data_IF_424599205838
#
_entry.id   IF_424599205838
#
_cell.length_a   1.000
_cell.length_b   1.000
_cell.length_c   1.000
_cell.angle_alpha   90.00
_cell.angle_beta   90.00
_cell.angle_gamma   90.00
#
_symmetry.space_group_name_H-M   'P 1'
#
loop_
_entity.id
_entity.type
_entity.pdbx_description
1 polymer ?
#
# COMPACT_ATOMS: atom_id res chain seq x y z
N UNK A 1 -20.59 8.74 -14.11
CA UNK A 1 -19.02 9.24 -13.86
C UNK A 1 -18.72 10.37 -14.33
N UNK A 2 -17.55 11.13 -13.41
CA UNK A 2 -17.18 12.31 -13.93
C UNK A 2 -15.79 13.10 -13.61
N UNK A 3 -15.18 13.43 -14.17
CA UNK A 3 -13.69 13.94 -13.81
C UNK A 3 -14.17 14.93 -13.17
N UNK A 4 -14.23 15.14 -11.84
CA UNK A 4 -14.01 16.62 -10.69
C UNK A 4 -13.33 17.18 -10.76
N UNK A 5 -12.04 16.87 -11.05
CA UNK A 5 -10.53 17.86 -10.66
C UNK A 5 -9.43 16.83 -11.39
N UNK A 6 -8.18 17.65 -11.97
CA UNK A 6 -7.32 16.99 -12.52
C UNK A 6 -6.44 17.66 -11.64
N UNK A 7 -5.13 17.52 -11.07
CA UNK A 7 -4.54 17.71 -9.41
C UNK A 7 -3.36 17.18 -9.66
N UNK A 8 -2.10 18.10 -10.08
CA UNK A 8 -0.76 17.79 -10.58
C UNK A 8 0.23 18.69 -9.17
N UNK A 9 1.94 18.01 -8.97
CA UNK A 9 1.97 18.27 -7.92
C UNK A 9 3.46 17.87 -8.21
N UNK A 10 4.64 19.09 -8.03
CA UNK A 10 6.31 18.66 -8.07
C UNK A 10 6.84 18.24 -6.63
N UNK A 11 7.71 17.32 -6.51
CA UNK A 11 8.75 16.70 -5.39
C UNK A 11 8.90 18.24 -4.95
N UNK A 12 8.99 18.46 -3.77
CA UNK A 12 9.09 19.31 -2.88
C UNK A 12 9.79 18.60 -1.52
N UNK A 13 10.73 19.96 -1.07
CA UNK A 13 11.27 19.16 0.37
C UNK A 13 10.06 19.21 1.26
N UNK A 14 9.89 18.29 2.34
CA UNK A 14 8.86 18.39 3.83
C UNK A 14 9.99 18.29 4.35
N UNK A 15 9.62 19.38 5.67
CA UNK A 15 10.50 18.75 7.30
C UNK A 15 9.18 18.06 7.59
N UNK A 16 9.66 16.76 8.14
CA UNK A 16 8.66 15.76 8.54
C UNK A 16 9.82 14.92 10.05
N UNK A 17 9.42 14.85 11.47
CA UNK A 17 10.14 14.13 12.04
C UNK A 17 11.63 14.81 12.55
N UNK A 18 11.92 16.07 11.96
CA UNK A 18 13.69 16.48 11.73
C UNK A 18 14.19 15.93 11.01
N UNK A 19 13.84 14.78 9.79
CA UNK A 19 14.29 14.69 8.13
C UNK A 19 13.51 15.55 7.33
N UNK A 20 13.67 15.79 6.11
CA UNK A 20 13.91 16.57 5.15
C UNK A 20 13.30 15.69 4.05
N UNK A 21 12.33 15.56 3.18
CA UNK A 21 11.46 14.46 2.19
C UNK A 21 11.57 14.82 0.66
N UNK A 22 11.41 14.18 0.26
CA UNK A 22 11.37 14.90 -1.27
C UNK A 22 9.54 14.02 -1.29
N UNK A 23 8.77 14.79 -1.44
CA UNK A 23 7.60 14.45 -1.99
C UNK A 23 6.66 15.03 -2.92
N UNK A 24 5.46 14.57 -3.48
CA UNK A 24 4.79 15.06 -4.38
C UNK A 24 3.01 14.94 -4.36
N UNK A 25 3.20 14.71 -2.98
CA UNK A 25 1.54 14.11 -2.08
C UNK A 25 1.24 15.61 -1.95
N UNK A 26 1.68 16.64 -1.76
CA UNK A 26 0.74 17.89 -2.32
C UNK A 26 0.44 18.47 -3.59
N UNK A 27 -0.48 18.14 -4.18
CA UNK A 27 -1.15 18.52 -5.42
C UNK A 27 -1.88 19.38 -5.53
N UNK A 28 -2.49 20.09 -6.16
CA UNK A 28 -2.89 21.05 -6.32
C UNK A 28 -4.05 20.99 -7.36
N UNK A 29 -5.12 21.43 -7.61
CA UNK A 29 -6.28 21.29 -8.64
C UNK A 29 -5.49 22.25 -10.04
N UNK A 30 -5.64 22.06 -11.27
CA UNK A 30 -5.90 22.74 -12.17
C UNK A 30 -6.52 22.87 -13.06
N UNK A 31 -6.79 24.31 -13.89
CA UNK A 31 -7.84 24.64 -14.79
C UNK A 31 -7.80 24.14 -16.19
N UNK A 32 -5.99 24.48 -16.91
CA UNK A 32 -6.31 23.93 -17.96
C UNK A 32 -6.51 22.77 -18.29
N UNK A 33 -6.22 22.20 -19.38
CA UNK A 33 -6.63 20.69 -19.68
C UNK A 33 -5.02 20.30 -19.44
N UNK A 34 -4.62 19.42 -18.87
CA UNK A 34 -3.15 18.58 -18.59
C UNK A 34 -2.99 17.19 -19.93
N UNK A 35 -1.99 17.14 -20.14
CA UNK A 35 -1.44 16.21 -21.19
C UNK A 35 -0.79 14.89 -19.98
N UNK A 36 -1.64 13.87 -20.47
CA UNK A 36 -1.65 12.32 -19.54
C UNK A 36 -0.65 11.63 -21.04
N UNK A 37 0.69 11.46 -19.74
CA UNK A 37 1.94 10.80 -21.23
C UNK A 37 1.80 9.30 -20.71
N UNK A 38 2.75 8.61 -21.11
CA UNK A 38 2.41 7.00 -20.33
C UNK A 38 3.22 6.68 -19.08
N UNK A 39 3.22 7.86 -18.18
CA UNK A 39 4.42 7.36 -17.30
C UNK A 39 3.46 8.72 -16.06
N UNK A 40 3.41 9.98 -16.57
CA UNK A 40 3.12 10.74 -15.74
C UNK A 40 2.58 12.02 -16.39
N UNK A 41 1.15 12.98 -15.39
CA UNK A 41 0.88 13.52 -16.22
C UNK A 41 1.78 15.35 -16.32
N UNK A 42 1.38 16.31 -17.05
CA UNK A 42 2.23 17.32 -17.21
C UNK A 42 2.22 18.26 -16.28
N UNK A 43 3.26 18.61 -15.26
CA UNK A 43 3.30 19.04 -14.65
C UNK A 43 3.25 18.57 -13.10
N UNK A 44 2.93 17.10 -13.42
CA UNK A 44 3.21 16.37 -12.02
C UNK A 44 4.95 15.53 -11.84
N UNK A 45 4.88 15.31 -10.64
CA UNK A 45 6.20 14.57 -10.70
C UNK A 45 6.42 13.09 -9.75
N UNK A 46 6.93 12.19 -10.07
CA UNK A 46 6.93 11.14 -9.01
C UNK A 46 8.41 11.07 -8.55
N UNK A 47 8.59 11.50 -6.83
CA UNK A 47 9.72 11.57 -6.42
C UNK A 47 10.23 10.17 -6.32
N UNK A 48 9.55 9.07 -6.22
CA UNK A 48 10.36 7.62 -6.22
C UNK A 48 9.93 6.67 -7.12
N UNK A 49 10.26 6.45 -8.35
CA UNK A 49 10.06 5.60 -9.58
C UNK A 49 9.67 4.16 -9.60
N UNK A 50 9.98 3.44 -8.06
CA UNK A 50 10.44 2.20 -7.98
C UNK A 50 9.25 2.12 -7.07
N UNK A 51 8.81 2.85 -5.55
CA UNK A 51 7.85 2.23 -4.91
C UNK A 51 6.45 3.17 -5.16
N UNK A 52 6.68 4.59 -6.15
CA UNK A 52 5.37 5.75 -6.20
C UNK A 52 5.49 5.63 -7.77
N UNK A 53 6.05 5.37 -8.61
CA UNK A 53 5.73 5.25 -9.94
C UNK A 53 5.84 4.06 -10.95
N UNK A 54 6.02 4.84 -12.46
CA UNK A 54 5.91 3.41 -13.58
C UNK A 54 4.65 3.24 -14.14
N UNK A 55 4.71 2.09 -14.51
CA UNK A 55 3.95 1.72 -15.71
C UNK A 55 2.08 1.64 -15.16
N UNK A 56 2.50 0.93 -14.28
CA UNK A 56 1.30 0.56 -13.25
C UNK A 56 0.51 1.39 -12.23
N UNK A 57 1.73 2.46 -12.29
CA UNK A 57 1.17 3.40 -11.13
C UNK A 57 1.22 4.78 -11.47
N UNK A 58 1.02 4.95 -12.87
CA UNK A 58 1.05 6.38 -13.99
C UNK A 58 -0.06 7.16 -13.18
N UNK A 59 -1.26 7.03 -13.18
CA UNK A 59 -2.31 7.80 -13.07
C UNK A 59 -3.08 7.04 -11.76
N UNK A 60 -2.97 8.16 -10.16
CA UNK A 60 -3.85 7.93 -9.52
C UNK A 60 -4.87 8.13 -9.12
N UNK A 61 -6.29 7.88 -9.10
CA UNK A 61 -7.64 8.31 -8.88
C UNK A 61 -8.23 8.24 -7.63
N UNK A 62 -8.43 9.16 -7.05
CA UNK A 62 -9.48 8.87 -5.79
C UNK A 62 -11.14 9.18 -5.84
N UNK A 63 -11.85 8.20 -5.54
CA UNK A 63 -13.70 8.99 -5.11
C UNK A 63 -14.00 9.94 -4.65
N UNK A 64 -14.68 10.84 -5.39
CA UNK A 64 -14.96 12.69 -4.63
C UNK A 64 -15.78 11.90 -2.93
N UNK A 65 -16.59 10.86 -3.49
CA UNK A 65 -17.35 10.13 -2.48
C UNK A 65 -17.12 10.36 -1.27
N UNK A 66 -15.46 9.77 -0.87
CA UNK A 66 -15.03 9.50 0.27
C UNK A 66 -14.53 11.03 0.73
N UNK A 67 -14.85 11.98 0.11
CA UNK A 67 -14.62 13.56 0.57
C UNK A 67 -15.38 13.73 1.70
N UNK A 68 -16.78 13.45 1.72
CA UNK A 68 -17.51 13.11 2.45
C UNK A 68 -17.19 12.86 4.18
N UNK A 69 -17.44 11.46 3.66
CA UNK A 69 -16.92 10.50 4.77
C UNK A 69 -15.67 11.09 5.71
N UNK A 70 -14.62 11.48 5.30
CA UNK A 70 -13.22 11.78 5.77
C UNK A 70 -13.70 13.13 6.50
N UNK A 71 -14.36 14.01 5.76
CA UNK A 71 -14.84 15.05 6.37
C UNK A 71 -15.68 14.97 7.60
N UNK A 72 -16.68 14.38 7.94
CA UNK A 72 -17.24 13.47 8.78
C UNK A 72 -16.37 12.92 9.92
N UNK A 73 -15.95 11.92 9.24
CA UNK A 73 -14.89 11.36 10.15
C UNK A 73 -13.44 12.26 11.17
N UNK A 74 -13.21 13.13 10.23
CA UNK A 74 -11.93 13.73 11.15
C UNK A 74 -12.30 15.41 11.32
N UNK A 75 -14.28 15.78 11.40
CA UNK A 75 -14.67 16.80 12.23
C UNK A 75 -13.68 17.81 11.35
N UNK A 76 -13.70 17.56 9.80
CA UNK A 76 -12.84 18.60 9.09
C UNK A 76 -13.49 19.42 7.53
N UNK A 77 -13.34 20.50 7.89
CA UNK A 77 -14.19 21.01 6.49
C UNK A 77 -12.97 21.53 4.97
N UNK A 78 -11.67 21.60 5.10
CA UNK A 78 -10.61 22.21 4.71
C UNK A 78 -10.04 21.23 3.31
N UNK A 79 -11.03 20.05 2.95
CA UNK A 79 -10.58 19.29 1.77
C UNK A 79 -10.81 20.13 0.45
N UNK A 80 -9.76 19.57 -0.32
CA UNK A 80 -9.61 20.47 -1.30
C UNK A 80 -9.57 19.12 -2.47
N UNK A 81 -10.00 18.78 -3.36
CA UNK A 81 -9.71 17.94 -4.72
C UNK A 81 -8.00 17.84 -4.57
N UNK A 82 -6.89 16.85 -4.58
CA UNK A 82 -6.04 16.53 -4.81
C UNK A 82 -5.52 16.35 -2.81
N UNK A 83 -6.98 16.35 -1.68
CA UNK A 83 -6.36 16.42 -0.59
C UNK A 83 -5.40 14.43 -0.58
N UNK A 84 -5.62 13.57 -1.38
CA UNK A 84 -4.85 12.56 -1.06
C UNK A 84 -3.78 12.31 -1.86
N UNK A 85 -3.82 13.06 -2.53
CA UNK A 85 -2.09 12.69 -3.38
C UNK A 85 -2.93 12.28 -4.54
N UNK A 86 -3.66 12.30 -5.17
CA UNK A 86 -4.41 11.71 -6.22
C UNK A 86 -4.38 12.73 -7.90
N UNK A 87 -4.15 12.17 -8.80
CA UNK A 87 -4.15 12.52 -10.12
C UNK A 87 -5.68 13.01 -10.55
N UNK A 88 -6.09 12.44 -10.32
CA UNK A 88 -7.80 12.59 -10.62
C UNK A 88 -8.73 12.22 -9.34
N UNK A 89 -9.67 13.50 -9.03
CA UNK A 89 -10.39 13.25 -8.48
C UNK A 89 -11.83 12.70 -8.97
N UNK A 90 -12.38 11.86 -8.89
CA UNK A 90 -13.39 10.85 -9.43
C UNK A 90 -14.93 10.67 -9.01
N UNK A 91 -15.51 10.75 -9.87
CA UNK A 91 -17.27 10.94 -9.28
C UNK A 91 -18.04 9.66 -9.98
N UNK A 92 -18.54 8.48 -8.91
CA UNK A 92 -19.39 7.63 -9.57
C UNK A 92 -18.28 6.34 -10.17
N UNK A 93 -17.13 5.84 -9.20
CA UNK A 93 -16.37 5.08 -9.19
C UNK A 93 -15.79 4.78 -8.48
N UNK A 94 -16.58 3.82 -7.03
CA UNK A 94 -15.88 3.20 -5.83
C UNK A 94 -15.17 2.10 -6.39
N UNK A 95 -14.25 1.82 -4.72
CA UNK A 95 -13.65 0.14 -5.28
C UNK A 95 -14.39 -0.90 -5.43
N UNK A 96 -15.60 -1.15 -5.35
CA UNK A 96 -16.02 -2.22 -4.89
C UNK A 96 -17.03 -2.70 -6.31
N UNK A 97 -17.13 -1.28 -7.95
CA UNK A 97 -17.74 -1.33 -8.89
C UNK A 97 -16.72 -1.24 -9.81
N UNK A 98 -15.60 -1.20 -9.91
CA UNK A 98 -14.19 -1.08 -10.60
C UNK A 98 -13.45 -2.21 -9.97
N UNK A 99 -12.91 -2.47 -11.80
CA UNK A 99 -12.46 -3.96 -11.70
C UNK A 99 -10.69 -3.97 -12.00
N UNK A 100 -9.97 -4.91 -11.43
CA UNK A 100 -8.54 -4.59 -12.08
C UNK A 100 -8.63 -5.14 -13.36
N UNK A 101 -7.84 -4.54 -14.26
CA UNK A 101 -8.25 -4.67 -15.50
C UNK A 101 -9.26 -3.41 -16.30
N UNK A 102 -10.31 -3.05 -15.88
CA UNK A 102 -11.11 -2.28 -16.25
C UNK A 102 -10.67 -1.18 -17.19
N UNK A 103 -11.11 -1.16 -18.22
CA UNK A 103 -10.73 0.43 -19.22
C UNK A 103 -11.48 1.23 -19.26
N UNK A 104 -10.74 2.71 -18.96
CA UNK A 104 -12.37 3.73 -19.03
C UNK A 104 -11.23 4.94 -20.07
N UNK A 105 -12.00 5.36 -20.57
CA UNK A 105 -12.25 6.84 -21.72
C UNK A 105 -12.43 7.89 -20.99
N UNK A 106 -10.89 8.93 -21.38
CA UNK A 106 -11.72 10.33 -20.42
C UNK A 106 -11.18 11.00 -21.68
N UNK A 107 -12.25 11.83 -22.65
CA UNK A 107 -11.73 12.62 -23.58
C UNK A 107 -11.02 11.52 -24.52
N UNK A 108 -9.63 12.09 -25.12
CA UNK A 108 -8.89 11.32 -25.82
C UNK A 108 -8.14 10.53 -24.79
N UNK A 109 -7.89 9.88 -23.33
CA UNK A 109 -6.95 9.33 -23.15
C UNK A 109 -8.03 8.19 -22.33
N UNK A 110 -7.04 6.94 -22.68
CA UNK A 110 -7.65 5.62 -22.22
C UNK A 110 -6.99 5.12 -21.07
N UNK A 111 -7.79 4.54 -20.32
CA UNK A 111 -6.84 4.36 -18.85
C UNK A 111 -7.34 2.51 -18.51
N UNK A 112 -6.47 2.16 -17.96
CA UNK A 112 -6.23 0.72 -17.28
C UNK A 112 -6.48 0.66 -16.23
N UNK A 113 -6.87 -0.34 -15.29
CA UNK A 113 -7.41 -0.25 -13.79
C UNK A 113 -5.89 -1.24 -13.62
N UNK A 114 -4.89 -0.79 -12.62
CA UNK A 114 -4.00 -1.70 -12.24
C UNK A 114 -3.88 -1.99 -10.84
N UNK A 115 -4.02 -0.97 -9.75
CA UNK A 115 -3.61 -2.14 -8.35
C UNK A 115 -4.62 -0.85 -7.49
N UNK A 116 -4.96 -1.78 -6.46
CA UNK A 116 -5.58 -0.23 -5.36
C UNK A 116 -4.46 0.48 -4.96
N UNK A 117 -4.57 1.59 -4.18
CA UNK A 117 -3.24 2.34 -3.68
C UNK A 117 -3.23 1.84 -2.87
N UNK A 118 -1.82 1.56 -2.04
CA UNK A 118 -1.48 1.31 -0.79
C UNK A 118 -1.20 2.90 0.21
N UNK A 119 -1.66 2.83 1.03
CA UNK A 119 -1.35 4.23 1.99
C UNK A 119 0.32 4.35 2.92
N UNK A 120 1.15 5.60 2.58
CA UNK A 120 2.43 5.52 3.06
C UNK A 120 2.26 6.88 3.98
N UNK A 121 3.25 6.82 4.47
CA UNK A 121 3.79 7.71 6.00
C UNK A 121 3.81 9.59 5.24
N UNK A 122 3.85 9.66 4.00
CA UNK A 122 3.80 11.03 3.54
C UNK A 122 2.69 11.28 2.81
N UNK A 123 1.21 10.43 3.45
CA UNK A 123 -0.23 11.35 3.62
C UNK A 123 -0.45 11.61 5.06
N UNK A 124 0.21 11.36 5.86
CA UNK A 124 0.44 11.54 7.07
C UNK A 124 0.74 13.31 7.23
N UNK A 125 1.85 13.38 6.90
CA UNK A 125 2.42 14.89 6.43
C UNK A 125 1.26 15.55 5.56
N UNK A 126 0.93 15.20 4.52
CA UNK A 126 -0.25 16.00 3.98
C UNK A 126 -1.22 16.26 4.38
N UNK A 127 -1.79 15.30 5.27
CA UNK A 127 -2.97 15.14 6.17
C UNK A 127 -3.10 16.36 7.48
N UNK A 128 -1.45 16.48 7.54
CA UNK A 128 -1.40 17.06 8.91
C UNK A 128 -1.90 16.22 10.05
N UNK A 129 -1.34 15.18 9.95
CA UNK A 129 -2.00 13.82 11.06
C UNK A 129 -1.82 12.71 11.34
N UNK A 130 -0.95 12.35 12.22
CA UNK A 130 0.34 11.15 12.41
C UNK A 130 -0.93 10.12 12.47
N UNK A 131 -0.61 8.80 12.00
CA UNK A 131 -0.69 7.74 12.08
C UNK A 131 -2.05 7.42 10.91
N UNK A 132 -2.87 8.99 10.01
CA UNK A 132 -3.92 8.88 9.21
C UNK A 132 -3.92 7.70 8.37
N UNK A 133 -2.73 7.59 8.16
CA UNK A 133 -2.21 6.30 6.74
C UNK A 133 -2.87 4.59 7.47
N UNK A 134 -3.32 4.67 8.49
CA UNK A 134 -3.50 3.57 9.46
C UNK A 134 -5.05 3.35 9.32
N UNK A 135 -5.48 4.62 9.65
CA UNK A 135 -6.91 5.11 9.60
C UNK A 135 -7.43 5.04 8.24
N UNK A 136 -6.72 5.34 7.07
CA UNK A 136 -7.15 5.05 5.86
C UNK A 136 -7.14 3.62 5.16
N UNK A 137 -6.11 3.17 5.66
CA UNK A 137 -5.66 1.79 5.57
C UNK A 137 -6.81 0.69 5.97
N UNK A 138 -7.10 0.82 6.88
CA UNK A 138 -8.46 0.17 7.88
C UNK A 138 -9.36 0.78 7.76
N UNK A 139 -9.88 1.64 6.39
CA UNK A 139 -11.36 2.59 6.42
C UNK A 139 -11.36 1.42 4.93
N UNK A 140 -10.20 0.95 3.74
CA UNK A 140 -10.15 0.35 2.71
C UNK A 140 -10.68 1.66 1.79
N UNK A 141 -10.89 2.60 1.94
CA UNK A 141 -11.17 3.74 1.21
C UNK A 141 -9.81 3.99 0.53
N UNK A 142 -9.33 3.46 -0.46
CA UNK A 142 -7.94 3.86 -0.35
C UNK A 142 -7.85 4.38 -1.98
N UNK A 143 -9.07 4.28 -3.07
CA UNK A 143 -8.67 4.51 -4.24
C UNK A 143 -8.23 3.56 -5.28
N UNK A 144 -7.58 3.75 -6.85
CA UNK A 144 -6.32 2.89 -7.28
C UNK A 144 -5.71 4.14 -8.35
N UNK A 145 -4.87 2.99 -8.80
CA UNK A 145 -4.04 3.30 -10.17
C UNK A 145 -4.76 3.04 -11.25
N UNK A 146 -4.22 3.58 -12.15
CA UNK A 146 -4.33 3.15 -14.01
C UNK A 146 -2.97 3.04 -14.57
N UNK A 147 -2.75 2.20 -15.73
CA UNK A 147 -1.43 2.37 -16.47
C UNK A 147 -2.51 3.07 -17.73
N UNK A 148 -1.43 3.63 -18.49
CA UNK A 148 -2.12 4.58 -19.41
C UNK A 148 -1.71 3.89 -20.55
N UNK A 149 -3.06 3.32 -21.15
CA UNK A 149 -3.33 2.74 -23.02
C UNK A 149 -3.05 3.93 -23.85
N UNK A 150 -3.53 5.20 -24.02
CA UNK A 150 -3.76 5.91 -25.38
C UNK A 150 -3.33 7.55 -24.57
N UNK A 151 -2.39 8.00 -25.15
CA UNK A 151 -1.96 9.17 -24.11
C UNK A 151 -3.34 10.04 -24.81
N UNK A 152 -2.96 11.53 -24.39
CA UNK A 152 -3.78 12.71 -24.98
C UNK A 152 -3.93 13.70 -23.65
N UNK A 153 -4.92 14.56 -23.85
CA UNK A 153 -5.53 15.69 -22.66
C UNK A 153 -6.73 15.52 -22.52
N UNK A 154 -6.59 15.88 -20.76
CA UNK A 154 -7.95 15.68 -19.69
C UNK A 154 -8.41 16.57 -19.27
N UNK A 155 -9.01 17.40 -18.75
CA UNK A 155 -9.18 18.33 -18.09
C UNK A 155 -10.54 18.25 -17.32
N UNK A 156 -10.30 19.08 -15.68
CA UNK A 156 -11.96 19.04 -14.94
C UNK A 156 -13.16 19.17 -15.56
N UNK A 157 -14.34 18.20 -15.27
CA UNK A 157 -15.68 18.29 -16.08
C UNK A 157 -15.69 17.28 -17.16
N UNK A 158 -14.87 16.25 -17.82
CA UNK A 158 -14.87 15.62 -18.41
C UNK A 158 -15.66 14.49 -17.95
N UNK A 159 -16.26 13.79 -19.24
CA UNK A 159 -17.37 12.60 -19.29
C UNK A 159 -16.16 11.82 -18.80
N UNK A 160 -16.31 10.86 -17.97
CA UNK A 160 -15.41 9.33 -17.77
C UNK A 160 -16.64 8.56 -18.67
N UNK A 161 -16.10 7.65 -18.85
CA UNK A 161 -16.74 6.55 -19.95
C UNK A 161 -16.17 4.79 -19.70
N UNK A 162 -16.80 4.36 -19.06
CA UNK A 162 -16.76 2.51 -19.05
C UNK A 162 -16.38 1.98 -20.73
N UNK A 163 -15.42 1.85 -21.07
CA UNK A 163 -15.04 0.96 -22.17
C UNK A 163 -15.34 0.05 -22.13
N UNK A 164 -14.97 -1.14 -21.20
CA UNK A 164 -14.67 -2.38 -21.02
C UNK A 164 -14.51 -3.23 -19.38
N UNK A 165 -15.57 -3.52 -19.11
CA UNK A 165 -15.41 -4.34 -18.00
C UNK A 165 -14.54 -5.35 -18.37
N UNK A 166 -13.37 -6.23 -17.19
CA UNK A 166 -13.23 -7.26 -16.97
C UNK A 166 -13.48 -8.68 -16.72
N UNK A 167 -13.81 -9.91 -17.60
CA UNK A 167 -14.98 -10.45 -17.42
C UNK A 167 -15.00 -11.41 -15.90
N UNK A 168 -13.66 -11.90 -15.85
CA UNK A 168 -12.73 -12.40 -15.10
C UNK A 168 -12.54 -11.63 -13.46
N UNK A 169 -12.49 -10.48 -13.47
CA UNK A 169 -11.29 -9.52 -12.38
C UNK A 169 -12.02 -9.83 -10.92
N UNK A 170 -11.09 -9.67 -10.58
CA UNK A 170 -11.41 -9.05 -8.65
C UNK A 170 -11.35 -7.39 -8.93
N UNK A 171 -12.31 -7.08 -8.02
CA UNK A 171 -12.75 -5.37 -7.91
C UNK A 171 -11.49 -5.13 -7.50
N UNK A 172 -11.14 -3.54 -7.12
CA UNK A 172 -10.53 -3.37 -6.67
C UNK A 172 -10.55 -3.57 -4.93
N UNK A 173 -11.51 -3.67 -4.02
CA UNK A 173 -11.52 -3.76 -3.12
C UNK A 173 -11.69 -5.11 -2.61
N UNK A 174 -12.02 -6.33 -4.04
CA UNK A 174 -11.56 -7.54 -3.53
C UNK A 174 -10.23 -7.56 -3.19
N UNK A 175 -8.88 -7.03 -4.34
CA UNK A 175 -7.48 -6.87 -4.76
C UNK A 175 -7.22 -6.51 -3.42
N UNK A 176 -7.51 -5.72 -2.43
CA UNK A 176 -7.15 -4.73 -1.03
C UNK A 176 -7.65 -5.74 0.23
N UNK A 177 -8.82 -6.23 -0.16
CA UNK A 177 -9.60 -7.41 1.02
C UNK A 177 -8.64 -8.85 1.09
N UNK A 178 -8.13 -9.41 0.31
CA UNK A 178 -7.07 -11.02 -0.30
C UNK A 178 -5.67 -10.05 0.26
N UNK A 179 -5.41 -9.41 -0.09
CA UNK A 179 -3.90 -8.63 0.54
C UNK A 179 -4.22 -8.35 1.95
N UNK A 180 -4.57 -7.83 2.58
CA UNK A 180 -4.80 -7.00 3.68
C UNK A 180 -5.94 -7.96 4.89
N UNK A 181 -6.45 -8.39 4.40
CA UNK A 181 -7.58 -9.10 5.81
C UNK A 181 -7.94 -10.09 5.22
N UNK A 182 -8.69 -10.78 4.30
CA UNK A 182 -8.87 -12.00 4.27
C UNK A 182 -7.39 -12.97 3.67
N UNK A 183 -6.82 -12.87 3.74
CA UNK A 183 -5.61 -14.27 3.56
C UNK A 183 -5.34 -15.31 3.49
N UNK A 184 -6.59 -15.98 3.61
CA UNK A 184 -6.83 -17.45 3.78
C UNK A 184 -7.40 -17.76 2.30
N UNK A 185 -8.37 -16.77 1.53
CA UNK A 185 -8.82 -17.12 0.60
C UNK A 185 -7.67 -16.83 -0.77
N UNK A 186 -7.33 -18.65 -0.18
CA UNK A 186 -6.36 -19.09 -1.54
C UNK A 186 -6.79 -18.94 -3.06
N UNK A 187 -8.53 -18.82 -3.06
CA UNK A 187 -8.60 -19.38 -4.64
C UNK A 187 -9.03 -17.87 -5.16
N UNK A 188 -9.24 -16.75 -4.59
CA UNK A 188 -8.87 -15.48 -4.44
C UNK A 188 -7.48 -14.75 -4.95
N UNK A 189 -6.59 -15.21 -4.04
CA UNK A 189 -4.90 -15.64 -4.33
C UNK A 189 -4.82 -15.68 -5.57
N UNK A 190 -5.05 -17.23 -5.76
CA UNK A 190 -4.88 -17.64 -7.46
C UNK A 190 -5.33 -16.77 -7.96
N UNK A 191 -6.20 -16.49 -8.35
CA UNK A 191 -7.06 -15.26 -9.42
C UNK A 191 -6.43 -14.17 -9.39
N UNK A 192 -5.85 -13.60 -7.75
CA UNK A 192 -4.67 -12.84 -8.64
C UNK A 192 -3.56 -12.65 -8.86
N UNK A 193 -3.34 -13.85 -8.52
CA UNK A 193 -1.59 -14.12 -9.21
C UNK A 193 -1.85 -13.93 -10.71
N UNK A 194 -3.05 -14.57 -11.33
CA UNK A 194 -3.54 -14.88 -12.77
C UNK A 194 -3.55 -13.56 -13.67
N UNK A 195 -4.11 -12.66 -12.87
CA UNK A 195 -4.30 -11.02 -13.77
C UNK A 195 -3.48 -10.45 -14.55
N UNK A 196 -2.87 -10.25 -14.95
CA UNK A 196 -2.01 -10.06 -15.95
C UNK A 196 -2.16 -7.89 -15.85
N UNK A 197 -3.36 -7.66 -15.99
CA UNK A 197 -3.73 -6.48 -15.87
C UNK A 197 -3.32 -5.56 -14.14
N UNK A 198 -3.12 -6.20 -13.05
CA UNK A 198 -2.51 -6.31 -11.90
C UNK A 198 -1.29 -6.43 -12.27
N UNK A 199 -0.66 -5.18 -10.88
CA UNK A 199 1.07 -5.34 -10.99
C UNK A 199 1.50 -6.11 -10.62
N UNK A 200 2.99 -6.55 -11.22
CA UNK A 200 3.73 -7.28 -10.69
C UNK A 200 4.18 -8.04 -9.21
N UNK A 201 4.18 -6.72 -9.03
CA UNK A 201 4.50 -6.95 -7.37
C UNK A 201 3.41 -7.44 -6.54
N UNK A 202 2.22 -6.74 -6.88
CA UNK A 202 0.63 -7.42 -5.85
C UNK A 202 0.92 -8.71 -6.35
N UNK A 203 0.89 -9.49 -7.64
CA UNK A 203 0.83 -10.55 -8.13
C UNK A 203 1.94 -11.71 -7.85
N UNK A 204 3.02 -10.93 -7.42
CA UNK A 204 4.42 -11.99 -6.71
C UNK A 204 3.55 -12.12 -5.49
N UNK A 205 3.02 -10.97 -4.87
CA UNK A 205 2.47 -11.48 -3.36
C UNK A 205 1.92 -12.43 -3.49
N UNK A 206 1.11 -12.61 -4.26
CA UNK A 206 -0.38 -13.76 -4.28
C UNK A 206 0.40 -14.61 -4.15
N UNK A 207 1.42 -14.81 -5.45
CA UNK A 207 2.09 -16.24 -6.02
C UNK A 207 3.05 -16.85 -4.79
N UNK A 208 3.63 -16.11 -3.98
CA UNK A 208 4.49 -16.42 -2.37
C UNK A 208 3.59 -16.99 -1.62
N UNK A 209 2.54 -16.75 -1.39
CA UNK A 209 1.29 -16.66 -0.50
C UNK A 209 0.71 -18.53 -0.83
N UNK A 210 0.84 -18.46 -2.22
CA UNK A 210 0.35 -20.06 -2.67
C UNK A 210 1.19 -20.89 -2.06
N UNK A 211 2.88 -20.62 -2.39
CA UNK A 211 3.72 -21.17 -2.53
C UNK A 211 3.54 -22.05 -1.14
N UNK A 212 3.21 -21.37 0.27
CA UNK A 212 3.52 -21.02 1.21
C UNK A 212 2.06 -22.03 2.08
N UNK A 213 1.22 -22.47 1.28
CA UNK A 213 0.56 -23.11 1.65
C UNK A 213 0.54 -24.75 2.44
N UNK A 214 1.45 -25.17 1.13
CA UNK A 214 2.17 -26.48 1.07
C UNK A 214 2.99 -26.35 2.10
N UNK A 215 3.67 -26.07 2.93
CA UNK A 215 4.70 -26.17 3.95
C UNK A 215 3.70 -26.14 5.40
N UNK A 216 4.22 -27.45 6.60
CA UNK A 216 3.90 -27.07 7.89
C UNK A 216 4.35 -26.15 8.68
N UNK A 217 2.98 -25.18 8.89
CA UNK A 217 3.75 -23.88 10.00
C UNK A 217 3.86 -24.38 10.96
N UNK A 218 3.65 -25.45 11.86
CA UNK A 218 3.45 -25.58 13.16
C UNK A 218 5.29 -26.55 13.27
N UNK A 219 6.22 -25.95 13.31
CA UNK A 219 7.10 -26.26 13.80
C UNK A 219 6.76 -25.85 15.32
N UNK A 220 5.97 -27.19 16.31
CA UNK A 220 5.70 -26.73 17.82
C UNK A 220 7.06 -26.57 18.43
N UNK A 221 7.80 -25.96 18.84
CA UNK A 221 9.20 -26.08 19.51
C UNK A 221 8.56 -25.26 20.64
N UNK A 222 8.05 -25.91 21.00
CA UNK A 222 7.52 -25.53 22.40
C UNK A 222 7.99 -26.16 23.61
N UNK A 223 9.98 -25.90 23.86
CA UNK A 223 10.10 -26.76 24.83
C UNK A 223 10.72 -27.99 24.72
N UNK A 224 11.71 -27.40 22.92
CA UNK A 224 12.74 -28.03 22.58
C UNK A 224 13.81 -27.44 22.95
N UNK A 225 14.95 -27.78 23.54
CA UNK A 225 16.15 -26.97 23.47
C UNK A 225 16.66 -26.74 21.74
N UNK A 226 17.17 -25.77 21.39
CA UNK A 226 17.78 -25.20 20.17
C UNK A 226 18.88 -26.34 19.34
N UNK A 227 18.39 -27.12 18.68
CA UNK A 227 18.82 -28.24 18.07
C UNK A 227 20.23 -27.85 17.01
N UNK A 228 20.08 -26.20 17.23
CA UNK A 228 21.78 -25.57 16.75
C UNK A 228 21.50 -24.43 17.57
N UNK A 229 22.99 -24.80 18.78
CA UNK A 229 22.68 -23.53 19.25
C UNK A 229 23.14 -22.21 19.05
N UNK A 230 23.48 -22.38 17.62
CA UNK A 230 23.32 -20.78 16.79
C UNK A 230 22.69 -20.52 16.16
N UNK A 231 21.27 -20.75 16.35
CA UNK A 231 20.14 -20.65 15.62
C UNK A 231 19.32 -19.57 16.62
N UNK A 232 19.32 -18.16 15.77
CA UNK A 232 18.55 -16.98 16.74
C UNK A 232 17.40 -17.40 17.20
N UNK A 233 16.61 -17.00 18.42
CA UNK A 233 15.68 -17.05 18.78
C UNK A 233 14.61 -15.47 19.12
N UNK A 234 13.48 -15.59 18.49
CA UNK A 234 12.45 -14.72 18.45
C UNK A 234 11.19 -14.61 19.74
N UNK A 235 11.13 -13.80 20.95
CA UNK A 235 10.47 -13.80 21.35
C UNK A 235 9.42 -13.20 21.62
N UNK A 236 8.29 -13.37 21.52
CA UNK A 236 7.06 -12.50 21.69
C UNK A 236 6.35 -12.02 22.85
N UNK A 237 6.84 -11.32 23.40
CA UNK A 237 6.57 -10.71 24.97
C UNK A 237 5.35 -10.79 25.06
N UNK A 238 4.23 -10.43 24.76
CA UNK A 238 2.71 -10.21 24.98
C UNK A 238 1.97 -11.87 24.74
N UNK A 239 2.85 -12.86 24.29
CA UNK A 239 2.33 -13.85 23.93
C UNK A 239 2.80 -15.06 24.70
N UNK A 240 3.78 -14.75 25.27
CA UNK A 240 5.05 -15.26 25.88
C UNK A 240 5.57 -16.74 24.97
N UNK A 241 5.62 -16.14 23.55
CA UNK A 241 6.00 -17.42 22.53
C UNK A 241 7.70 -17.30 22.41
N UNK A 242 7.94 -18.08 22.48
CA UNK A 242 9.86 -18.38 22.21
C UNK A 242 9.85 -19.41 20.97
N UNK A 243 10.39 -18.84 19.98
CA UNK A 243 10.53 -20.07 18.63
C UNK A 243 11.16 -19.14 18.14
N UNK A 244 12.05 -20.36 17.82
CA UNK A 244 13.73 -20.72 16.46
C UNK A 244 13.25 -19.63 15.40
N UNK A 245 14.31 -18.50 14.90
CA UNK A 245 14.17 -18.17 13.52
C UNK A 245 14.31 -18.65 12.67
N UNK A 246 13.48 -18.95 11.53
CA UNK A 246 13.08 -19.57 10.23
C UNK A 246 13.89 -18.42 9.45
N UNK A 247 14.94 -19.16 8.67
CA UNK A 247 15.60 -18.13 7.69
C UNK A 247 14.69 -18.18 6.21
N UNK A 248 13.96 -19.11 6.19
CA UNK A 248 12.75 -18.37 4.93
C UNK A 248 11.77 -18.15 5.28
N UNK A 249 11.29 -17.21 6.48
CA UNK A 249 10.49 -16.12 6.17
C UNK A 249 11.25 -15.14 6.12
N UNK A 250 10.87 -14.05 4.87
CA UNK A 250 11.74 -13.04 4.74
C UNK A 250 12.01 -11.79 5.80
N UNK A 251 11.08 -11.87 6.90
CA UNK A 251 11.05 -10.85 7.70
C UNK A 251 10.24 -11.16 8.91
N UNK A 252 10.60 -10.50 9.89
CA UNK A 252 9.64 -11.01 11.68
C UNK A 252 8.28 -10.76 11.51
N UNK A 253 8.08 -9.92 10.49
CA UNK A 253 6.16 -9.97 10.13
C UNK A 253 5.73 -11.40 9.91
N UNK A 254 6.40 -11.67 8.50
CA UNK A 254 5.73 -13.30 8.23
C UNK A 254 6.04 -14.39 9.25
N UNK A 255 7.13 -13.96 9.99
CA UNK A 255 7.67 -15.23 10.73
C UNK A 255 6.24 -15.22 12.30
N UNK A 256 5.91 -13.87 12.20
CA UNK A 256 5.03 -14.11 13.60
C UNK A 256 3.84 -14.52 13.36
N UNK A 257 3.49 -14.32 12.06
CA UNK A 257 2.34 -14.73 10.98
C UNK A 257 2.24 -16.13 11.44
N UNK A 258 3.07 -16.73 10.66
CA UNK A 258 3.11 -18.09 10.56
C UNK A 258 3.08 -18.88 11.67
N UNK A 259 3.28 -17.77 12.85
CA UNK A 259 3.09 -18.33 14.46
C UNK A 259 1.80 -18.31 15.30
N UNK A 260 0.58 -17.78 14.13
CA UNK A 260 -0.74 -17.48 14.37
C UNK A 260 -0.87 -16.23 14.77
N UNK A 261 -0.28 -15.31 15.34
CA UNK A 261 -0.06 -14.01 16.00
C UNK A 261 -0.47 -13.23 15.10
N UNK A 262 -1.51 -12.46 15.42
CA UNK A 262 -1.99 -11.24 14.92
C UNK A 262 -1.28 -10.19 15.15
N UNK A 263 -1.09 -9.26 14.05
CA UNK A 263 0.36 -8.62 13.90
C UNK A 263 -0.66 -7.51 13.12
N UNK A 264 -0.54 -5.93 13.49
CA UNK A 264 -1.06 -4.77 12.98
C UNK A 264 -0.06 -4.38 11.72
N UNK A 265 -0.48 -4.75 10.71
CA UNK A 265 0.28 -4.58 9.37
C UNK A 265 -0.20 -3.54 8.21
N UNK A 266 0.75 -3.12 7.16
CA UNK A 266 -0.08 -2.33 5.76
C UNK A 266 0.49 -2.47 4.73
N UNK A 267 2.01 -1.96 4.71
CA UNK A 267 2.85 -2.45 3.97
C UNK A 267 3.27 -3.60 3.54
N UNK A 268 4.04 -3.98 4.45
CA UNK A 268 5.14 -4.55 4.44
C UNK A 268 6.52 -4.68 3.49
N UNK A 269 7.18 -3.02 3.66
CA UNK A 269 8.13 -2.28 3.46
C UNK A 269 8.16 -1.78 4.10
N UNK A 270 8.12 -1.31 5.34
CA UNK A 270 8.66 -0.18 6.46
C UNK A 270 7.88 1.05 5.64
N UNK A 271 7.09 0.94 5.23
CA UNK A 271 6.91 3.02 4.62
C UNK A 271 5.45 3.15 5.35
N UNK A 272 4.84 2.69 5.66
CA UNK A 272 3.69 2.61 6.22
C UNK A 272 3.72 2.56 8.61
N UNK A 273 5.01 2.19 8.93
CA UNK A 273 4.81 2.08 9.99
C UNK A 273 4.05 1.53 11.20
N UNK A 274 2.97 1.02 10.35
CA UNK A 274 1.71 0.29 10.86
C UNK A 274 2.39 -0.96 11.67
N UNK A 275 3.29 -1.83 11.39
CA UNK A 275 4.05 -2.64 11.65
C UNK A 275 5.16 -2.30 12.73
N UNK A 276 5.30 -1.04 12.95
CA UNK A 276 6.13 -0.65 14.28
C UNK A 276 5.49 -1.85 15.52
N UNK A 277 6.81 -2.06 16.29
CA UNK A 277 6.68 -2.54 17.99
C UNK A 277 7.61 -2.41 18.54
N UNK A 278 7.76 -2.38 19.77
CA UNK A 278 8.65 -2.13 20.99
C UNK A 278 9.77 -3.55 20.68
N UNK A 279 11.41 -2.70 20.23
CA UNK A 279 12.41 -3.53 20.40
C UNK A 279 12.86 -3.81 21.75
N UNK A 280 12.01 -4.47 23.15
CA UNK A 280 12.37 -4.88 24.23
C UNK A 280 14.27 -5.21 24.07
N UNK A 281 14.74 -6.41 23.47
CA UNK A 281 16.15 -6.52 23.70
C UNK A 281 16.45 -7.02 22.26
N UNK A 282 17.61 -7.29 21.80
CA UNK A 282 18.42 -7.49 20.79
C UNK A 282 18.72 -6.26 19.68
N UNK A 283 18.95 -7.24 18.30
CA UNK A 283 19.55 -6.37 17.29
C UNK A 283 18.73 -6.63 15.72
N UNK A 284 18.30 -6.12 15.05
CA UNK A 284 17.43 -6.41 13.95
C UNK A 284 18.61 -6.05 12.69
N UNK A 285 18.50 -6.66 11.38
CA UNK A 285 18.88 -5.63 10.28
C UNK A 285 17.69 -5.71 9.30
N UNK A 286 17.47 -4.19 8.70
CA UNK A 286 16.47 -4.19 7.97
C UNK A 286 17.10 -4.58 6.02
N UNK A 287 15.96 -5.54 5.59
CA UNK A 287 16.45 -6.47 4.34
C UNK A 287 16.28 -4.90 3.34
N UNK A 288 15.62 -4.23 3.63
CA UNK A 288 15.06 -2.66 2.70
C UNK A 288 15.18 -1.58 3.80
N UNK A 289 16.31 -1.13 4.09
CA UNK A 289 16.42 0.38 4.63
C UNK A 289 15.24 1.48 4.08
N UNK A 290 14.37 1.28 5.49
CA UNK A 290 12.95 2.37 5.39
C UNK A 290 13.30 3.50 5.20
N UNK A 291 12.57 4.55 4.23
CA UNK A 291 12.57 5.83 4.06
C UNK A 291 12.83 6.93 5.25
N UNK A 292 11.60 6.29 6.38
CA UNK A 292 11.53 6.80 7.58
C UNK A 292 11.69 5.88 8.91
N UNK A 293 12.96 6.25 9.34
CA UNK A 293 13.22 5.16 10.56
C UNK A 293 12.06 5.19 11.42
N UNK A 294 11.60 3.97 12.15
CA UNK A 294 11.07 3.88 13.34
C UNK A 294 11.03 5.14 14.60
N UNK A 295 10.33 5.08 15.52
CA UNK A 295 10.62 5.94 16.67
C UNK A 295 11.73 5.07 17.79
N UNK A 296 12.83 5.85 18.35
CA UNK A 296 13.11 5.13 19.05
C UNK A 296 12.82 4.36 20.07
N UNK A 297 13.39 3.06 19.87
CA UNK A 297 13.11 1.62 20.61
C UNK A 297 12.44 0.77 19.78
N UNK A 298 11.54 1.24 18.41
CA UNK A 298 10.36 0.58 17.95
C UNK A 298 11.59 -0.49 16.46
N UNK A 299 11.15 -0.71 16.51
CA UNK A 299 11.09 -1.91 15.00
C UNK A 299 9.97 -1.74 14.09
N UNK A 300 10.46 -2.01 12.35
CA UNK A 300 9.47 -2.20 11.40
C UNK A 300 9.69 -3.58 11.17
N UNK A 301 8.73 -4.55 11.99
CA UNK A 301 8.98 -6.29 12.00
C UNK A 301 8.73 -6.77 10.35
N UNK A 302 8.03 -5.57 9.48
CA UNK A 302 7.87 -5.94 8.18
C UNK A 302 8.79 -6.09 6.94
N UNK A 303 9.75 -5.10 7.52
CA UNK A 303 11.01 -5.33 6.81
C UNK A 303 12.10 -5.52 7.59
N UNK A 304 12.33 -5.95 8.98
CA UNK A 304 13.33 -6.53 9.44
C UNK A 304 13.33 -8.04 9.92
N UNK A 305 14.87 -8.49 9.88
CA UNK A 305 15.11 -9.91 10.51
C UNK A 305 16.68 -9.64 11.60
N UNK A 306 16.18 -10.88 12.38
CA UNK A 306 16.64 -10.59 13.70
C UNK A 306 18.44 -10.57 13.23
N UNK A 307 19.25 -10.16 13.90
CA UNK A 307 20.75 -10.31 13.86
C UNK A 307 21.06 -11.25 14.78
N UNK A 308 20.12 -10.65 16.21
CA UNK A 308 20.23 -11.79 17.42
C UNK A 308 19.41 -12.32 18.24
N UNK A 309 19.43 -12.99 19.21
CA UNK A 309 18.21 -13.04 19.74
C UNK A 309 17.31 -11.94 20.06
N UNK A 310 16.05 -11.78 19.63
CA UNK A 310 15.62 -10.50 19.54
C UNK A 310 13.89 -10.87 21.09
N UNK A 311 13.59 -9.80 21.47
CA UNK A 311 12.21 -9.95 22.07
C UNK A 311 11.21 -8.40 21.63
N UNK A 312 10.32 -9.01 21.29
CA UNK A 312 9.13 -7.72 20.25
C UNK A 312 8.02 -7.66 21.15
N UNK A 313 7.38 -6.77 21.74
CA UNK A 313 6.26 -6.13 21.89
C UNK A 313 5.45 -6.09 20.83
N UNK A 314 4.37 -6.81 21.02
CA UNK A 314 3.48 -7.32 19.67
C UNK A 314 1.99 -7.25 19.94
#
# INVERSE_FOLDING_TARGET
MQLRSVNVGRPKPVDYGGKVFQTAVFKDPVQDRVQVTKHVLEGDGQADLVSHGGEFMAVYAYPFEHYDHWATELDRQDFVPGQFGENLTIEGLLEDEVYIGDVFKINDVFLQVTQPRYPCYKLDIRMGLAGFNRTFHDSARVGFYFRVLEVGDIGAGDKIERISTASQGLSVADVYRLMYTDTEDLVGARTGAALESLSPEWRDKFAKRLEMEGEPTRADVSGKEKEDPDTLVVTFEDTGQVVAWNPKYENLLEFAEAQGLDVAFGCREGNCHTCACELMEGEVEYVQEPELAPDEGDVLICCAVPKTDVVIDL
#
